data_IF_290253004397
#
_entry.id   IF_290253004397
#
_cell.length_a   1.000
_cell.length_b   1.000
_cell.length_c   1.000
_cell.angle_alpha   90.00
_cell.angle_beta   90.00
_cell.angle_gamma   90.00
#
_symmetry.space_group_name_H-M   'P 1'
#
loop_
_entity.id
_entity.type
_entity.pdbx_description
1 polymer ?
#
# COMPACT_ATOMS: atom_id res chain seq x y z
N UNK A 1 44.25 -5.14 -35.69
CA UNK A 1 43.80 -4.96 -34.29
C UNK A 1 43.42 -3.83 -33.61
N UNK A 2 43.13 -2.64 -34.39
CA UNK A 2 42.11 -1.54 -33.98
C UNK A 2 40.54 -1.41 -33.60
N UNK A 3 39.98 -2.66 -34.78
CA UNK A 3 38.77 -2.91 -34.76
C UNK A 3 38.17 -3.68 -33.53
N UNK A 4 38.88 -4.12 -33.07
CA UNK A 4 38.20 -4.91 -31.36
C UNK A 4 38.10 -3.88 -30.65
N UNK A 5 38.35 -2.84 -30.22
CA UNK A 5 38.17 -2.66 -29.33
C UNK A 5 36.97 -1.46 -29.12
N UNK A 6 36.24 -1.00 -30.19
CA UNK A 6 35.21 -0.04 -30.30
C UNK A 6 33.92 -1.11 -30.02
N UNK A 7 34.10 -2.56 -30.18
CA UNK A 7 33.27 -3.63 -29.48
C UNK A 7 33.01 -3.80 -27.87
N UNK A 8 34.37 -4.00 -27.30
CA UNK A 8 34.46 -3.84 -25.99
C UNK A 8 33.75 -2.49 -25.44
N UNK A 9 34.20 -1.10 -26.27
CA UNK A 9 33.59 -0.36 -25.02
C UNK A 9 31.92 -0.06 -25.27
N UNK A 10 31.38 -0.67 -26.39
CA UNK A 10 30.29 -0.98 -26.62
C UNK A 10 29.39 -1.75 -25.35
N UNK A 11 29.82 -2.85 -25.15
CA UNK A 11 29.35 -3.80 -24.33
C UNK A 11 29.39 -3.55 -22.72
N UNK A 12 30.65 -2.54 -22.40
CA UNK A 12 30.46 -1.92 -21.22
C UNK A 12 29.43 -0.78 -21.00
N UNK A 13 28.78 -0.63 -21.67
CA UNK A 13 27.77 0.64 -21.67
C UNK A 13 26.47 -0.48 -21.21
N UNK A 14 26.37 -1.14 -21.20
CA UNK A 14 25.23 -2.01 -20.84
C UNK A 14 25.18 -2.97 -19.74
N UNK A 15 26.42 -2.26 -18.14
CA UNK A 15 25.95 -2.78 -17.30
C UNK A 15 25.12 -1.68 -17.21
N UNK A 16 23.65 -2.02 -16.99
CA UNK A 16 22.51 -1.17 -16.52
C UNK A 16 22.19 -1.37 -14.89
N UNK A 17 23.09 -0.27 -14.18
CA UNK A 17 22.92 -0.25 -12.55
C UNK A 17 21.88 -1.09 -12.49
N UNK A 18 21.38 -1.61 -11.92
CA UNK A 18 20.14 -2.45 -10.73
C UNK A 18 20.57 -1.74 -9.37
N UNK A 19 19.57 -0.04 -9.71
CA UNK A 19 18.84 0.62 -8.68
C UNK A 19 18.75 -0.82 -7.73
N UNK A 20 18.77 -0.61 -6.38
CA UNK A 20 17.95 -1.50 -5.46
C UNK A 20 17.19 -0.12 -5.04
N UNK A 21 15.91 -0.56 -5.80
CA UNK A 21 14.73 0.34 -4.98
C UNK A 21 14.61 -0.15 -3.71
N UNK A 22 14.88 1.19 -3.23
CA UNK A 22 14.11 1.45 -1.33
C UNK A 22 12.33 1.26 -1.08
N UNK A 23 11.99 0.38 -0.38
CA UNK A 23 10.73 0.92 -0.21
C UNK A 23 10.53 2.47 0.68
N UNK A 24 9.62 3.36 -0.17
CA UNK A 24 9.38 4.78 0.30
C UNK A 24 8.44 4.65 0.93
N UNK A 25 7.79 5.41 2.27
CA UNK A 25 6.60 5.55 3.02
C UNK A 25 6.31 6.31 1.62
N UNK A 26 4.62 5.58 1.21
CA UNK A 26 3.83 6.67 -0.04
C UNK A 26 2.71 7.10 0.97
N UNK A 27 2.00 6.54 2.00
CA UNK A 27 1.04 7.15 3.12
C UNK A 27 1.33 6.87 4.61
N UNK A 28 0.70 7.95 5.30
CA UNK A 28 0.48 7.76 6.86
C UNK A 28 -0.54 8.07 7.02
N UNK A 29 -1.18 7.35 8.29
CA UNK A 29 -2.63 7.63 8.53
C UNK A 29 -2.89 7.21 9.83
N UNK A 30 -3.52 8.08 10.76
CA UNK A 30 -3.90 7.89 12.24
C UNK A 30 -5.08 7.91 12.54
N UNK A 31 -5.60 6.90 12.99
CA UNK A 31 -6.88 6.82 13.74
C UNK A 31 -7.25 6.84 15.15
N UNK A 32 -7.25 8.18 15.61
CA UNK A 32 -7.03 8.69 17.03
C UNK A 32 -7.99 7.33 18.35
N UNK A 33 -7.86 7.54 19.42
CA UNK A 33 -8.29 6.66 20.04
C UNK A 33 -9.82 7.06 19.31
N UNK A 34 -10.77 5.60 19.13
CA UNK A 34 -11.61 5.47 18.61
C UNK A 34 -12.58 4.44 20.06
N UNK A 35 -13.91 5.06 20.20
CA UNK A 35 -14.84 3.89 21.20
C UNK A 35 -16.05 3.38 20.69
N UNK A 36 -16.08 1.95 21.26
CA UNK A 36 -17.35 1.39 20.87
C UNK A 36 -17.76 0.35 22.22
N UNK A 37 -19.12 0.63 22.41
CA UNK A 37 -19.52 0.12 23.78
C UNK A 37 -19.38 -1.14 23.83
N UNK A 38 -19.39 -2.45 24.74
CA UNK A 38 -19.80 -3.63 24.86
C UNK A 38 -20.66 -3.55 26.18
N UNK A 39 -21.12 -5.06 26.18
CA UNK A 39 -22.67 -4.90 27.34
C UNK A 39 -21.52 -6.24 28.35
N UNK A 40 -20.30 -6.07 28.11
CA UNK A 40 -19.17 -7.31 28.72
C UNK A 40 -17.76 -6.64 28.50
N UNK A 41 -16.61 -7.24 29.50
CA UNK A 41 -15.28 -7.19 29.21
C UNK A 41 -15.36 -7.73 27.73
N UNK A 42 -13.89 -6.94 27.21
CA UNK A 42 -13.80 -7.95 25.98
C UNK A 42 -12.27 -8.62 26.08
N UNK A 43 -12.11 -9.51 25.46
CA UNK A 43 -10.63 -10.12 25.68
C UNK A 43 -9.74 -10.16 24.36
N UNK A 44 -10.47 -8.79 23.49
CA UNK A 44 -9.55 -8.50 22.24
C UNK A 44 -10.57 -8.01 21.15
N UNK A 45 -9.98 -7.17 20.30
CA UNK A 45 -10.53 -6.55 19.29
C UNK A 45 -10.31 -7.39 18.25
N UNK A 46 -10.90 -7.62 17.22
CA UNK A 46 -11.14 -8.36 15.77
C UNK A 46 -10.62 -6.75 14.87
N UNK A 47 -9.70 -6.70 13.99
CA UNK A 47 -8.97 -5.66 13.40
C UNK A 47 -9.37 -5.96 11.50
N UNK A 48 -9.68 -5.62 10.77
CA UNK A 48 -9.38 -5.34 9.56
C UNK A 48 -9.59 -3.98 9.09
N UNK A 49 -8.94 -4.08 7.18
CA UNK A 49 -8.92 -3.04 6.33
C UNK A 49 -9.84 -3.38 5.47
N UNK A 50 -10.51 -2.87 4.57
CA UNK A 50 -11.13 -2.95 3.54
C UNK A 50 -11.65 -1.78 2.67
N UNK A 51 -11.60 -1.90 0.78
CA UNK A 51 -12.81 -0.89 0.59
C UNK A 51 -14.29 -0.94 0.23
N UNK A 52 -14.24 0.10 -0.15
CA UNK A 52 -15.55 0.05 0.07
C UNK A 52 -16.26 0.94 -1.24
N UNK A 53 -16.68 0.66 -2.54
CA UNK A 53 -17.50 1.29 -3.37
C UNK A 53 -18.45 2.41 -2.85
N UNK A 54 -18.44 2.89 -4.12
CA UNK A 54 -19.75 4.44 -4.11
C UNK A 54 -21.02 4.20 -3.29
N UNK A 55 -21.13 2.58 -3.64
CA UNK A 55 -22.70 2.02 -3.26
C UNK A 55 -22.88 1.28 -1.64
N UNK A 56 -21.64 1.67 -1.19
CA UNK A 56 -21.43 1.07 0.35
C UNK A 56 -21.51 0.30 0.95
N UNK A 57 -20.73 -1.33 -0.44
CA UNK A 57 -20.50 -2.34 -0.11
C UNK A 57 -18.83 -2.28 -0.16
N UNK A 58 -18.97 -2.91 0.81
CA UNK A 58 -16.89 -3.70 1.23
C UNK A 58 -16.48 -4.71 0.40
N UNK A 59 -15.45 -4.57 -0.69
CA UNK A 59 -15.11 -5.33 -1.25
C UNK A 59 -14.66 -6.56 -0.63
N UNK A 60 -15.41 -8.09 -0.37
CA UNK A 60 -14.81 -8.75 0.28
C UNK A 60 -13.20 -9.60 -0.05
N UNK A 61 -12.82 -9.53 -1.06
CA UNK A 61 -11.18 -9.37 -2.01
C UNK A 61 -10.44 -8.68 -1.58
N UNK A 62 -10.97 -7.72 -0.58
CA UNK A 62 -9.54 -6.31 -0.59
C UNK A 62 -9.52 -6.74 1.31
N UNK A 63 -10.05 -7.32 2.10
CA UNK A 63 -10.16 -7.12 3.52
C UNK A 63 -9.00 -7.64 3.89
N UNK A 64 -8.16 -7.07 4.07
CA UNK A 64 -6.92 -7.34 4.87
C UNK A 64 -6.89 -7.32 6.23
N UNK A 65 -5.72 -7.96 7.08
CA UNK A 65 -5.56 -8.26 8.71
C UNK A 65 -7.07 -8.94 8.67
N UNK A 66 -7.48 -9.88 7.99
CA UNK A 66 -9.13 -10.60 8.36
C UNK A 66 -8.82 -12.09 9.34
N UNK A 67 -9.45 -11.12 10.56
CA UNK A 67 -9.55 -11.64 12.00
C UNK A 67 -8.17 -11.50 12.78
N UNK A 68 -7.27 -10.52 12.19
CA UNK A 68 -6.45 -10.14 13.61
C UNK A 68 -7.01 -9.81 14.79
N UNK A 69 -6.93 -10.70 15.90
CA UNK A 69 -6.79 -10.22 17.27
C UNK A 69 -6.18 -9.90 17.59
N UNK A 70 -6.22 -8.85 18.55
CA UNK A 70 -5.49 -7.73 19.71
C UNK A 70 -6.07 -7.20 20.62
N UNK A 71 -5.27 -7.13 21.63
CA UNK A 71 -4.93 -6.96 22.92
C UNK A 71 -4.34 -5.44 23.93
N UNK A 72 -4.63 -5.38 24.43
CA UNK A 72 -3.79 -4.77 25.42
C UNK A 72 -2.24 -4.95 25.62
N UNK A 73 -1.67 -6.44 25.59
CA UNK A 73 -0.20 -6.97 25.04
C UNK A 73 -0.22 -6.32 24.18
N UNK A 74 -0.64 -5.95 22.74
CA UNK A 74 -0.11 -5.70 21.54
C UNK A 74 0.33 -4.04 21.49
N UNK A 75 0.03 -3.32 22.76
CA UNK A 75 0.34 -1.80 22.33
C UNK A 75 1.88 -1.62 21.96
N UNK A 76 1.66 -0.79 20.81
CA UNK A 76 3.03 -0.80 20.28
C UNK A 76 3.35 -1.58 19.46
N UNK A 77 2.72 -2.71 19.41
CA UNK A 77 3.25 -3.92 18.21
C UNK A 77 2.73 -3.40 16.77
N UNK A 78 3.46 -3.58 15.80
CA UNK A 78 3.33 -3.20 14.50
C UNK A 78 3.25 -4.75 13.56
N UNK A 79 1.93 -4.57 13.03
CA UNK A 79 1.64 -5.88 12.06
C UNK A 79 1.28 -5.44 10.68
N UNK A 80 1.78 -6.54 9.18
CA UNK A 80 2.64 -5.81 8.51
C UNK A 80 1.97 -6.93 7.43
N UNK A 81 0.94 -6.32 6.38
CA UNK A 81 0.52 -6.97 5.42
C UNK A 81 0.99 -7.15 3.86
N UNK A 82 1.62 -8.38 3.63
CA UNK A 82 2.37 -8.24 2.28
C UNK A 82 1.64 -9.26 1.48
N UNK A 83 1.66 -9.92 0.57
CA UNK A 83 1.27 -10.94 -0.77
C UNK A 83 1.66 -12.26 0.22
N UNK A 84 2.89 -12.34 0.68
CA UNK A 84 3.33 -13.81 1.66
C UNK A 84 2.27 -14.04 3.13
N UNK A 85 1.96 -12.63 3.68
CA UNK A 85 1.34 -12.74 4.85
C UNK A 85 -0.47 -12.65 5.04
N UNK A 86 -0.96 -12.17 3.84
CA UNK A 86 -2.62 -12.08 3.76
C UNK A 86 -2.74 -12.45 2.33
N UNK A 87 -3.64 -13.13 2.10
CA UNK A 87 -4.01 -13.83 0.86
C UNK A 87 -5.06 -12.73 -0.16
N UNK A 88 -5.53 -11.73 0.35
CA UNK A 88 -6.32 -10.63 0.06
C UNK A 88 -5.47 -9.20 -0.75
N UNK A 89 -4.12 -9.32 0.47
CA UNK A 89 -2.78 -8.00 0.31
C UNK A 89 -2.98 -7.73 -1.50
N UNK A 90 -2.62 -8.89 -2.56
CA UNK A 90 -2.71 -8.11 -3.63
C UNK A 90 -3.89 -7.31 -4.46
N UNK A 91 -4.82 -7.95 -4.15
CA UNK A 91 -6.22 -7.24 -4.28
C UNK A 91 -6.38 -5.55 -3.85
N UNK A 92 -6.30 -5.85 -2.40
CA UNK A 92 -6.07 -4.42 -1.40
C UNK A 92 -5.31 -3.16 -2.22
N UNK A 93 -3.67 -3.72 -2.45
CA UNK A 93 -2.81 -3.10 -3.12
C UNK A 93 -3.15 -2.49 -4.84
N UNK A 94 -3.91 -3.13 -5.21
CA UNK A 94 -4.39 -2.78 -6.66
C UNK A 94 -5.71 -1.93 -6.72
N UNK A 95 -6.74 -1.97 -5.53
CA UNK A 95 -7.55 -1.07 -5.21
C UNK A 95 -7.26 0.68 -4.90
N UNK A 96 -5.34 0.28 -4.03
CA UNK A 96 -4.56 1.45 -3.65
C UNK A 96 -3.97 1.89 -4.62
N UNK A 97 -4.10 1.68 -6.52
CA UNK A 97 -3.26 2.03 -7.60
C UNK A 97 -3.77 2.03 -8.50
N UNK A 98 -5.30 1.81 -8.51
CA UNK A 98 -6.58 1.64 -9.63
C UNK A 98 -6.71 2.64 -10.95
N UNK A 99 -6.05 4.01 -10.06
CA UNK A 99 -6.28 4.90 -10.71
C UNK A 99 -8.14 5.94 -10.47
N UNK A 100 -8.59 5.10 -9.08
CA UNK A 100 -9.77 5.49 -8.58
C UNK A 100 -10.14 5.57 -7.27
N UNK A 101 -10.23 7.01 -6.87
CA UNK A 101 -10.37 7.35 -5.53
C UNK A 101 -11.47 6.41 -4.29
N UNK A 102 -10.78 5.12 -3.92
CA UNK A 102 -11.51 4.38 -3.18
C UNK A 102 -11.69 4.74 -1.69
N UNK A 103 -12.71 4.33 -1.14
CA UNK A 103 -12.71 4.51 0.42
C UNK A 103 -11.89 3.26 1.12
N UNK A 104 -11.01 3.66 1.63
CA UNK A 104 -10.14 3.26 3.21
C UNK A 104 -11.47 3.09 4.11
N UNK A 105 -11.57 1.78 5.06
CA UNK A 105 -12.39 1.84 5.94
C UNK A 105 -11.34 1.05 7.19
N UNK A 106 -11.35 1.56 7.86
CA UNK A 106 -10.98 0.47 9.27
C UNK A 106 -12.47 0.38 9.84
N UNK A 107 -12.38 -1.39 10.40
CA UNK A 107 -13.29 -2.01 11.41
C UNK A 107 -12.20 -2.40 12.35
N UNK A 108 -12.96 -2.23 13.10
CA UNK A 108 -12.86 -3.03 14.70
C UNK A 108 -14.21 -3.84 15.65
N UNK A 109 -13.88 -5.20 15.97
CA UNK A 109 -15.27 -5.54 16.79
C UNK A 109 -14.48 -6.05 17.77
N UNK A 110 -15.21 -5.76 19.21
CA UNK A 110 -15.18 -6.12 20.46
C UNK A 110 -15.19 -7.84 20.32
N UNK A 111 -14.32 -8.50 20.69
CA UNK A 111 -14.18 -9.63 21.04
C UNK A 111 -14.82 -9.94 22.69
N UNK A 112 -16.39 -10.72 22.73
CA UNK A 112 -16.70 -11.28 24.18
C UNK A 112 -15.64 -12.02 24.84
N UNK A 113 -15.51 -11.32 26.50
CA UNK A 113 -14.57 -12.17 26.93
C UNK A 113 -15.51 -13.35 27.63
N UNK A 114 -16.58 -13.57 27.18
CA UNK A 114 -17.89 -14.81 27.68
C UNK A 114 -19.29 -14.31 27.49
N UNK A 115 -20.07 -14.98 26.69
CA UNK A 115 -21.38 -14.75 26.35
C UNK A 115 -22.32 -15.70 26.50
N UNK A 116 -23.42 -15.74 27.02
CA UNK A 116 -24.57 -16.64 26.88
C UNK A 116 -25.58 -16.26 25.85
N UNK A 117 -26.44 -17.24 25.39
CA UNK A 117 -27.42 -17.13 24.43
C UNK A 117 -27.99 -15.73 24.47
N UNK A 118 -28.02 -15.09 23.23
CA UNK A 118 -28.25 -13.42 23.84
C UNK A 118 -27.61 -12.20 23.49
N UNK A 119 -26.50 -12.71 23.64
CA UNK A 119 -25.58 -11.45 23.59
C UNK A 119 -26.17 -10.56 22.02
N UNK A 120 -26.21 -9.41 21.92
CA UNK A 120 -26.13 -8.53 20.24
C UNK A 120 -24.21 -8.81 19.91
N UNK A 121 -23.98 -8.72 19.05
CA UNK A 121 -22.44 -9.22 18.18
C UNK A 121 -22.42 -7.26 18.55
N UNK A 122 -21.20 -6.73 18.61
CA UNK A 122 -20.77 -5.57 18.40
C UNK A 122 -20.89 -4.78 17.73
N UNK A 123 -21.31 -3.68 17.13
CA UNK A 123 -21.03 -3.35 16.12
C UNK A 123 -19.61 -2.55 15.61
N UNK A 124 -19.89 -3.20 14.53
CA UNK A 124 -18.28 -2.69 13.83
C UNK A 124 -18.04 -0.95 13.71
N UNK A 125 -17.52 -0.59 14.20
CA UNK A 125 -17.39 1.12 13.81
C UNK A 125 -16.77 0.77 12.39
N UNK A 126 -17.32 1.80 11.87
CA UNK A 126 -16.32 2.39 10.34
C UNK A 126 -15.78 3.86 10.57
N UNK A 127 -14.73 3.92 10.68
CA UNK A 127 -13.99 5.48 10.23
C UNK A 127 -13.76 5.24 9.42
N UNK A 128 -13.41 6.48 8.63
CA UNK A 128 -12.67 6.85 7.54
C UNK A 128 -12.16 7.64 7.21
N UNK A 129 -10.65 7.51 6.57
CA UNK A 129 -9.16 7.78 6.48
C UNK A 129 -9.39 9.17 6.17
N UNK A 130 -9.87 10.36 7.06
CA UNK A 130 -9.33 11.97 6.22
C UNK A 130 -10.25 12.57 6.67
N UNK A 131 -10.18 13.98 6.52
CA UNK A 131 -10.51 15.33 7.76
C UNK A 131 -12.17 15.78 6.79
N UNK A 132 -12.85 15.09 6.51
CA UNK A 132 -14.61 15.44 6.11
C UNK A 132 -15.86 14.01 5.57
N UNK A 133 -16.58 14.35 6.56
CA UNK A 133 -17.78 13.17 6.15
C UNK A 133 -18.32 13.09 5.04
N UNK A 134 -17.92 13.91 4.14
CA UNK A 134 -18.50 13.83 3.09
C UNK A 134 -17.32 13.48 1.76
N UNK A 135 -16.96 12.63 1.70
CA UNK A 135 -16.09 12.52 -0.22
C UNK A 135 -14.90 12.94 -1.00
N UNK A 136 -13.93 13.13 0.34
CA UNK A 136 -12.53 13.21 0.13
C UNK A 136 -11.49 12.00 0.99
N UNK A 137 -11.37 11.09 0.71
CA UNK A 137 -10.23 10.42 1.07
C UNK A 137 -9.53 9.64 0.02
N UNK A 138 -9.67 9.93 -1.56
CA UNK A 138 -9.48 10.28 -2.74
C UNK A 138 -7.68 9.26 -2.80
N UNK A 139 -7.57 7.84 -1.73
CA UNK A 139 -6.35 7.23 -1.57
C UNK A 139 -5.87 6.53 -3.01
N UNK A 140 -5.50 7.15 -3.39
CA UNK A 140 -4.50 6.27 -4.94
C UNK A 140 -3.04 6.65 -4.88
N UNK A 141 -2.65 5.83 -5.25
CA UNK A 141 -1.06 5.74 -5.50
C UNK A 141 -0.77 5.03 -6.72
N UNK A 142 -1.55 5.53 -7.60
CA UNK A 142 -0.96 5.18 -9.23
C UNK A 142 0.12 5.48 -9.62
N UNK A 143 0.68 4.56 -10.10
CA UNK A 143 2.42 4.28 -10.42
C UNK A 143 3.33 4.00 -9.14
N UNK A 144 2.73 3.40 -8.72
CA UNK A 144 3.76 2.69 -7.57
C UNK A 144 2.77 1.78 -7.51
N UNK A 145 3.86 0.24 -7.14
CA UNK A 145 3.77 -0.71 -6.64
C UNK A 145 3.91 -0.47 -5.31
N UNK A 146 2.72 -1.31 -4.59
CA UNK A 146 2.50 -1.59 -3.19
C UNK A 146 3.21 -2.56 -2.61
N UNK A 147 4.50 -2.53 -1.42
CA UNK A 147 4.92 -3.81 -1.83
C UNK A 147 4.42 -3.96 -0.02
N UNK A 148 4.48 -3.43 0.68
CA UNK A 148 3.47 -3.86 2.19
C UNK A 148 3.14 -2.68 2.65
N UNK A 149 2.22 -3.37 3.66
CA UNK A 149 1.12 -2.29 4.56
C UNK A 149 1.18 -2.26 6.14
N UNK A 150 1.75 -1.90 6.74
CA UNK A 150 2.00 -1.47 8.32
C UNK A 150 0.46 -1.23 9.03
N UNK A 151 0.31 -1.61 10.08
CA UNK A 151 -0.62 -1.45 10.71
C UNK A 151 0.04 -1.36 12.67
N UNK A 152 0.22 -0.38 12.93
CA UNK A 152 0.58 -0.05 14.48
C UNK A 152 -0.65 0.22 15.45
N UNK A 153 -0.13 -0.31 16.62
CA UNK A 153 -1.49 0.05 17.55
C UNK A 153 -0.72 1.18 18.54
N UNK A 154 -1.38 2.46 18.51
CA UNK A 154 -0.99 3.42 19.11
C UNK A 154 -1.38 3.59 20.28
N UNK A 155 -3.03 2.85 20.62
CA UNK A 155 -3.82 3.19 21.76
C UNK A 155 -4.62 1.89 21.67
N UNK A 156 -5.16 1.35 22.78
CA UNK A 156 -5.91 -0.17 23.35
C UNK A 156 -6.29 -0.57 24.50
N UNK A 157 -7.62 0.09 24.62
CA UNK A 157 -8.33 -0.43 25.89
C UNK A 157 -9.48 -1.07 25.75
N UNK A 158 -9.67 -2.55 26.67
CA UNK A 158 -10.45 -3.31 26.69
C UNK A 158 -11.52 -3.38 27.79
N UNK A 159 -11.83 -1.79 28.27
CA UNK A 159 -12.54 -1.53 29.23
C UNK A 159 -14.10 -1.10 28.90
N UNK A 160 -15.59 -0.73 29.63
CA UNK A 160 -16.18 -0.77 28.93
C UNK A 160 -16.57 -0.53 28.26
N UNK A 161 -16.16 0.96 27.53
CA UNK A 161 -15.78 0.90 26.45
C UNK A 161 -14.34 0.60 25.59
N UNK A 162 -14.62 0.28 24.51
CA UNK A 162 -13.12 -0.73 24.04
C UNK A 162 -12.87 0.47 22.68
N UNK A 163 -11.70 0.75 23.43
CA UNK A 163 -11.00 2.02 22.69
C UNK A 163 -9.57 1.39 21.62
N UNK A 164 -9.32 2.17 20.84
CA UNK A 164 -8.59 1.84 19.74
C UNK A 164 -8.07 2.88 18.73
N UNK A 165 -6.67 2.85 18.73
CA UNK A 165 -6.14 3.80 17.79
C UNK A 165 -5.32 3.35 17.44
N UNK A 166 -4.64 3.49 15.81
CA UNK A 166 -3.70 2.88 15.09
C UNK A 166 -2.95 4.04 14.19
N UNK A 167 -2.29 3.83 13.85
CA UNK A 167 -1.45 4.14 12.63
C UNK A 167 -1.17 3.02 11.40
N UNK A 168 -1.80 3.31 10.72
CA UNK A 168 -1.77 2.86 8.83
C UNK A 168 -0.67 3.47 8.22
N UNK A 169 0.53 2.70 7.82
CA UNK A 169 1.24 2.83 6.66
C UNK A 169 1.10 2.35 5.55
N UNK A 170 1.35 2.65 4.32
CA UNK A 170 1.64 2.19 3.20
C UNK A 170 3.04 2.50 2.82
N UNK A 171 3.54 1.22 2.14
CA UNK A 171 5.48 1.18 1.84
C UNK A 171 4.95 0.66 0.37
N UNK A 172 6.06 1.46 -0.64
CA UNK A 172 5.86 0.48 -1.92
C UNK A 172 7.23 1.24 -2.65
N UNK A 173 6.79 1.24 -3.66
CA UNK A 173 7.97 1.46 -4.74
C UNK A 173 7.37 2.46 -5.87
N UNK A 174 8.06 3.63 -6.38
CA UNK A 174 7.46 3.90 -7.42
C UNK A 174 8.33 2.74 -8.87
N UNK A 175 6.85 2.81 -9.29
CA UNK A 175 6.79 1.69 -10.52
C UNK A 175 7.90 2.79 -11.60
N UNK A 176 9.13 2.04 -11.90
CA UNK A 176 9.94 2.81 -12.97
C UNK A 176 9.07 2.50 -14.10
N UNK A 177 8.78 3.79 -14.81
CA UNK A 177 8.40 3.97 -16.07
C UNK A 177 9.93 3.63 -16.63
N UNK A 178 10.15 2.45 -17.22
CA UNK A 178 11.28 2.33 -17.82
C UNK A 178 11.17 3.00 -19.24
N UNK A 179 11.48 4.74 -19.37
CA UNK A 179 10.70 5.32 -20.34
C UNK A 179 11.99 4.60 -21.26
N UNK A 180 11.63 3.22 -21.80
CA UNK A 180 12.20 2.46 -22.87
C UNK A 180 12.48 3.47 -24.00
N UNK A 181 13.90 4.21 -24.01
CA UNK A 181 14.01 5.34 -25.55
C UNK A 181 13.37 4.05 -26.58
N UNK A 182 12.42 4.49 -27.43
CA UNK A 182 12.27 4.60 -28.50
C UNK A 182 13.26 3.93 -29.74
N UNK A 183 13.48 3.00 -29.85
CA UNK A 183 14.37 2.29 -30.32
C UNK A 183 15.10 2.95 -31.81
N UNK A 184 13.99 3.83 -32.35
CA UNK A 184 14.15 4.73 -33.32
C UNK A 184 14.69 6.25 -33.11
N UNK A 185 14.56 6.45 -31.43
CA UNK A 185 15.52 8.16 -31.49
C UNK A 185 16.93 7.69 -30.85
N UNK A 186 17.54 6.78 -30.88
CA UNK A 186 18.47 5.91 -30.73
C UNK A 186 19.55 5.63 -32.10
N UNK A 187 18.30 5.09 -33.11
CA UNK A 187 18.81 4.97 -34.06
C UNK A 187 18.92 6.23 -35.17
N UNK A 188 18.13 7.17 -34.91
CA UNK A 188 18.01 8.40 -35.67
C UNK A 188 19.39 9.18 -35.16
N UNK A 189 19.78 9.33 -33.52
CA UNK A 189 20.47 9.88 -32.83
C UNK A 189 22.03 9.51 -33.63
N UNK A 190 21.88 8.34 -33.72
CA UNK A 190 23.25 7.18 -34.39
C UNK A 190 23.38 7.54 -35.98
N UNK A 191 22.50 7.59 -36.67
CA UNK A 191 22.58 7.64 -38.22
C UNK A 191 22.34 8.99 -38.47
N UNK A 192 22.03 10.35 -37.61
CA UNK A 192 22.63 11.43 -37.44
C UNK A 192 23.63 11.96 -37.37
N UNK A 193 24.61 11.44 -35.94
CA UNK A 193 26.16 11.30 -36.03
C UNK A 193 26.99 10.84 -36.94
N UNK A 194 26.15 9.89 -37.82
CA UNK A 194 27.23 9.24 -39.28
C UNK A 194 26.87 10.02 -40.04
N UNK A 195 26.06 10.63 -40.32
CA UNK A 195 25.86 11.50 -41.73
C UNK A 195 26.56 12.85 -41.38
N UNK A 196 26.58 13.27 -40.27
CA UNK A 196 27.21 14.69 -39.73
C UNK A 196 29.16 14.28 -39.63
N UNK A 197 29.42 12.88 -39.31
CA UNK A 197 30.73 12.88 -39.53
C UNK A 197 31.28 12.49 -41.33
N UNK A 198 30.14 11.70 -42.03
CA UNK A 198 30.75 11.64 -43.09
C UNK A 198 30.76 12.81 -43.96
N UNK A 199 29.93 13.83 -43.86
CA UNK A 199 30.06 15.23 -44.30
C UNK A 199 31.21 15.83 -44.28
N UNK A 200 32.02 15.83 -43.16
CA UNK A 200 33.08 16.73 -42.52
C UNK A 200 34.60 16.29 -43.46
N UNK A 201 34.43 14.92 -44.07
CA UNK A 201 35.53 14.53 -44.83
C UNK A 201 35.23 15.00 -46.26
N UNK A 202 34.34 15.32 -46.66
CA UNK A 202 34.28 15.88 -48.01
C UNK A 202 34.68 16.98 -48.24
N UNK A 203 34.91 17.90 -47.51
CA UNK A 203 34.97 19.46 -47.48
C UNK A 203 36.70 19.51 -47.04
#
# INVERSE_FOLDING_TARGET
MRKYLFALALLSLLIAESGTAYAVVLGEFTIPGIGTSSNSSSTGLDVSFAFQTDSIVTIPETIIFDSLVVDETDLGATFTATSATDPNFDSFAQYLTNGVDNWLLFFFSPIPGGGGVGQTGPESRVDRFGPSPFLQNGIDFAGFDIDSVNFTINDVNLGFFNEMGVTFMVFGQQRESTVIPEPSTLFLLGTGLLGFLFRRKLS
#
